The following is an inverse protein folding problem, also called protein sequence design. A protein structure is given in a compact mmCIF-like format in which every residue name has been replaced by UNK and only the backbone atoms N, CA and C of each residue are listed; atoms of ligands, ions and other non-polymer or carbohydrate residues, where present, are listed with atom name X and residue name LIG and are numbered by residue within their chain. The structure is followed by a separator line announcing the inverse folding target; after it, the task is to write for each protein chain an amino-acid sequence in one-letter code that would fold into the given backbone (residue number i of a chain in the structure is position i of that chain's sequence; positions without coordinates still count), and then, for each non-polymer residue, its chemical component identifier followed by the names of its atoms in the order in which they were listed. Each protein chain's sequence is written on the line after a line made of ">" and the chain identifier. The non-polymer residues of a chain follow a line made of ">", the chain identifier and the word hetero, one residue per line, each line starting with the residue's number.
data_IF_275240726045
#
_entry.id   IF_275240726045
#
_cell.length_a   1.000
_cell.length_b   1.000
_cell.length_c   1.000
_cell.angle_alpha   90.00
_cell.angle_beta   90.00
_cell.angle_gamma   90.00
#
_symmetry.space_group_name_H-M   'P 1'
#
loop_
_entity.id
_entity.type
_entity.pdbx_description
1 polymer ?
#
# COMPACT_ATOMS: atom_id res chain seq x y z
N UNK A 1 31.62 23.91 -10.79
CA UNK A 1 30.39 23.46 -11.40
C UNK A 1 30.43 22.13 -10.73
N UNK A 2 29.42 21.85 -9.90
CA UNK A 2 29.39 20.18 -10.34
C UNK A 2 27.80 20.40 -10.55
N UNK A 3 28.50 19.14 -11.82
CA UNK A 3 26.90 18.97 -12.65
C UNK A 3 26.43 17.95 -11.92
N UNK A 4 25.00 17.99 -11.53
CA UNK A 4 24.74 16.48 -10.78
C UNK A 4 23.15 16.44 -11.55
N UNK A 5 23.78 14.84 -12.53
CA UNK A 5 22.66 14.40 -12.94
C UNK A 5 22.34 13.19 -12.14
N UNK A 6 20.97 12.81 -12.01
CA UNK A 6 20.76 11.42 -11.83
C UNK A 6 19.94 10.73 -12.69
N UNK A 7 20.36 8.84 -12.58
CA UNK A 7 19.48 8.51 -14.16
C UNK A 7 20.51 7.92 -15.27
N UNK A 8 21.98 8.78 -15.50
CA UNK A 8 22.42 9.24 -16.50
C UNK A 8 23.08 7.45 -16.62
N UNK A 9 22.58 6.62 -17.45
CA UNK A 9 23.05 5.20 -17.80
C UNK A 9 24.24 5.14 -19.17
N UNK A 10 24.75 6.38 -19.95
CA UNK A 10 25.35 6.56 -20.63
C UNK A 10 26.09 7.81 -20.95
N UNK A 11 27.55 7.97 -21.16
CA UNK A 11 28.67 8.96 -21.05
C UNK A 11 29.23 9.05 -22.29
N UNK A 12 28.99 9.49 -22.83
CA UNK A 12 29.93 10.15 -24.42
C UNK A 12 31.19 11.14 -24.15
N UNK A 13 32.04 10.83 -24.86
CA UNK A 13 33.72 11.76 -24.22
C UNK A 13 33.57 12.02 -25.67
N UNK A 14 33.60 13.47 -26.31
CA UNK A 14 34.23 13.92 -27.40
C UNK A 14 34.87 14.92 -27.16
N UNK A 15 36.63 14.55 -27.43
CA UNK A 15 37.32 15.30 -27.43
C UNK A 15 38.67 14.99 -28.06
N UNK A 16 39.59 15.39 -28.16
CA UNK A 16 41.07 14.96 -28.64
C UNK A 16 41.28 13.99 -27.91
N UNK A 17 41.84 12.35 -28.34
CA UNK A 17 42.17 11.46 -28.52
C UNK A 17 43.72 11.10 -27.31
N UNK A 18 43.04 10.48 -26.29
CA UNK A 18 43.84 10.32 -25.34
C UNK A 18 44.83 9.25 -25.24
N UNK A 19 46.18 9.62 -26.13
CA UNK A 19 47.39 8.67 -25.68
C UNK A 19 48.03 8.52 -27.41
N UNK A 20 48.83 8.34 -28.01
CA UNK A 20 48.82 8.34 -29.63
C UNK A 20 48.92 7.14 -30.39
N UNK A 21 47.73 7.19 -30.59
CA UNK A 21 46.78 6.75 -31.42
C UNK A 21 47.11 7.89 -32.85
N UNK A 22 48.46 7.35 -33.84
CA UNK A 22 48.42 8.07 -34.87
C UNK A 22 47.57 8.02 -35.78
N UNK A 23 46.99 9.62 -36.18
CA UNK A 23 46.69 10.05 -36.63
C UNK A 23 44.87 10.11 -36.86
N UNK A 24 44.54 10.51 -35.78
CA UNK A 24 42.83 10.70 -35.50
C UNK A 24 42.97 11.49 -34.58
N UNK A 25 41.74 13.20 -35.12
CA UNK A 25 41.88 14.25 -34.29
C UNK A 25 41.13 13.99 -33.54
N UNK A 26 40.04 13.17 -33.55
CA UNK A 26 38.78 13.16 -32.67
C UNK A 26 38.36 11.43 -32.37
N UNK A 27 38.10 11.67 -30.94
CA UNK A 27 37.94 10.06 -30.30
C UNK A 27 36.78 10.57 -29.84
N UNK A 28 35.44 9.82 -30.19
CA UNK A 28 34.01 10.11 -29.45
C UNK A 28 34.21 8.05 -28.59
N UNK A 29 34.07 8.56 -27.48
CA UNK A 29 34.19 6.99 -26.37
C UNK A 29 32.49 6.89 -25.85
N UNK A 30 31.69 6.21 -26.32
CA UNK A 30 30.38 5.82 -25.76
C UNK A 30 30.96 5.06 -24.65
N UNK A 31 30.67 5.06 -23.68
CA UNK A 31 30.15 4.06 -22.40
C UNK A 31 28.69 3.79 -22.64
N UNK A 32 28.87 2.42 -22.59
CA UNK A 32 27.23 1.77 -22.82
C UNK A 32 27.15 0.79 -21.15
N UNK A 33 26.10 0.70 -20.39
CA UNK A 33 26.19 -0.55 -19.42
C UNK A 33 26.63 0.11 -18.38
N UNK A 34 26.62 1.36 -17.47
CA UNK A 34 27.51 1.53 -16.47
C UNK A 34 26.58 1.13 -15.58
N UNK A 35 27.48 0.08 -14.92
CA UNK A 35 26.91 -0.78 -13.78
C UNK A 35 26.06 -0.23 -12.41
N UNK A 36 26.55 1.20 -12.35
CA UNK A 36 25.74 2.03 -11.23
C UNK A 36 25.63 2.79 -11.97
N UNK A 37 24.38 3.57 -11.85
CA UNK A 37 23.79 4.74 -12.56
C UNK A 37 24.53 5.83 -12.07
N UNK A 38 24.58 6.95 -12.48
CA UNK A 38 24.65 8.18 -11.12
C UNK A 38 23.50 8.76 -10.36
N UNK A 39 24.11 8.90 -9.26
CA UNK A 39 22.76 8.98 -8.24
C UNK A 39 23.29 10.83 -7.70
N UNK A 40 22.68 10.51 -6.55
CA UNK A 40 22.37 12.16 -5.87
C UNK A 40 22.42 13.60 -6.46
N UNK A 41 21.69 13.51 -8.07
CA UNK A 41 21.03 14.85 -8.69
C UNK A 41 19.77 14.70 -8.37
N UNK A 42 19.49 15.77 -7.97
CA UNK A 42 17.98 16.12 -7.67
C UNK A 42 17.17 17.46 -8.44
N UNK A 43 16.19 17.64 -9.01
CA UNK A 43 15.67 18.54 -9.32
C UNK A 43 15.77 20.02 -8.66
N UNK A 44 15.90 21.72 -8.78
CA UNK A 44 15.60 22.13 -8.17
C UNK A 44 14.78 21.85 -7.23
N UNK A 45 15.09 22.46 -5.84
CA UNK A 45 14.42 22.56 -4.56
C UNK A 45 13.21 23.61 -4.75
N UNK A 46 12.45 23.54 -4.34
CA UNK A 46 11.07 24.42 -4.29
C UNK A 46 11.05 25.57 -3.39
N UNK A 47 10.43 26.45 -3.18
CA UNK A 47 10.64 27.35 -2.24
C UNK A 47 9.92 26.92 -1.02
N UNK A 48 8.85 26.11 -0.90
CA UNK A 48 8.46 25.71 0.04
C UNK A 48 8.54 24.47 0.56
N UNK A 49 9.63 24.00 0.09
CA UNK A 49 10.75 23.18 0.54
C UNK A 49 11.30 23.81 0.82
N UNK A 50 12.43 24.96 0.70
CA UNK A 50 13.43 25.60 1.70
C UNK A 50 12.74 26.13 2.61
N UNK A 51 11.94 26.68 2.40
CA UNK A 51 10.96 27.82 3.49
C UNK A 51 10.68 26.67 4.70
N UNK A 52 10.05 25.59 4.45
CA UNK A 52 10.06 24.70 5.74
C UNK A 52 11.10 23.81 6.14
N UNK A 53 12.55 23.78 5.74
CA UNK A 53 13.29 23.27 5.98
C UNK A 53 14.67 24.22 6.51
N UNK A 54 14.77 25.02 5.98
CA UNK A 54 15.68 26.28 6.05
C UNK A 54 15.43 26.71 8.24
N UNK A 55 14.69 26.35 8.75
CA UNK A 55 14.64 26.89 9.75
C UNK A 55 14.98 26.23 10.98
N UNK A 56 14.81 24.47 10.41
CA UNK A 56 15.60 23.08 11.00
C UNK A 56 16.68 23.03 11.06
N UNK A 57 17.08 23.28 9.15
CA UNK A 57 19.09 23.12 9.15
C UNK A 57 19.58 24.23 9.99
N UNK A 58 19.03 25.66 10.11
CA UNK A 58 19.66 27.17 10.81
C UNK A 58 19.90 25.77 12.75
N UNK A 59 18.90 25.30 13.27
CA UNK A 59 18.48 24.96 14.19
C UNK A 59 19.55 23.86 14.54
N UNK A 60 19.65 22.94 13.80
CA UNK A 60 20.72 21.96 13.96
C UNK A 60 21.73 22.23 13.65
N UNK A 61 22.23 23.12 13.52
CA UNK A 61 23.73 23.91 13.36
C UNK A 61 24.69 22.83 13.16
N UNK A 62 24.50 22.15 11.90
CA UNK A 62 25.27 20.37 11.62
C UNK A 62 25.41 19.90 12.72
N UNK A 63 24.79 19.77 13.47
CA UNK A 63 24.65 18.47 14.30
C UNK A 63 23.44 17.69 14.49
N UNK A 64 23.57 16.07 14.61
CA UNK A 64 22.37 15.58 15.05
C UNK A 64 22.21 14.95 15.99
N UNK A 65 21.49 15.43 16.53
CA UNK A 65 20.56 15.30 18.59
C UNK A 65 19.43 14.82 18.23
N UNK A 66 18.83 15.42 17.84
CA UNK A 66 17.38 15.01 17.81
C UNK A 66 16.51 14.51 16.70
N UNK A 67 15.50 13.94 16.72
CA UNK A 67 15.30 13.08 15.58
C UNK A 67 14.68 14.24 14.35
N UNK A 68 14.74 15.11 14.69
CA UNK A 68 14.33 16.68 13.85
C UNK A 68 15.16 17.21 12.99
N UNK A 69 17.11 17.15 14.03
CA UNK A 69 17.80 17.54 12.91
C UNK A 69 18.50 16.30 12.34
N UNK A 70 17.94 14.79 12.46
CA UNK A 70 18.21 13.84 11.46
C UNK A 70 17.56 14.51 10.47
N UNK A 71 16.27 14.42 10.34
CA UNK A 71 15.31 14.66 9.47
C UNK A 71 15.68 15.58 8.81
N UNK A 72 16.19 16.78 9.13
CA UNK A 72 16.80 18.06 8.43
C UNK A 72 18.13 17.80 7.64
N UNK A 73 19.00 17.23 8.49
CA UNK A 73 20.20 16.15 7.30
C UNK A 73 19.66 15.77 6.45
N UNK A 74 18.84 14.51 6.77
CA UNK A 74 18.57 13.67 5.93
C UNK A 74 18.05 14.41 4.49
N UNK A 75 17.19 15.37 4.84
CA UNK A 75 16.24 15.74 3.80
C UNK A 75 17.52 16.91 2.92
N UNK A 76 18.47 17.46 3.70
CA UNK A 76 19.08 18.52 2.65
C UNK A 76 20.71 17.97 1.99
N UNK A 77 21.01 16.64 2.54
CA UNK A 77 22.31 15.74 2.13
C UNK A 77 21.84 14.42 1.33
N UNK A 78 20.83 13.94 1.06
CA UNK A 78 20.28 12.48 0.47
C UNK A 78 19.37 13.20 -0.56
N UNK A 79 19.42 12.79 -1.70
CA UNK A 79 19.08 12.74 -2.74
C UNK A 79 17.75 11.44 -3.11
N UNK A 80 16.68 11.44 -3.74
CA UNK A 80 15.78 10.68 -3.90
C UNK A 80 15.07 10.08 -2.63
N UNK A 81 14.92 10.79 -1.37
CA UNK A 81 14.20 10.37 -0.72
C UNK A 81 12.82 10.77 -0.70
N UNK A 82 11.49 9.86 -1.23
CA UNK A 82 10.22 10.63 -1.25
C UNK A 82 9.59 11.02 0.40
N UNK A 83 9.55 10.04 1.17
CA UNK A 83 8.90 10.02 2.53
C UNK A 83 10.12 9.67 3.56
N UNK A 84 10.20 10.49 4.52
CA UNK A 84 10.95 9.50 5.92
C UNK A 84 10.15 9.90 7.11
N UNK A 85 10.15 8.94 8.24
CA UNK A 85 9.78 8.84 9.63
C UNK A 85 11.31 8.41 10.66
N UNK A 86 11.60 9.17 11.59
CA UNK A 86 12.65 8.67 12.61
C UNK A 86 12.50 9.04 14.02
N UNK A 87 12.69 8.33 14.80
CA UNK A 87 11.99 8.55 16.67
C UNK A 87 12.74 7.83 17.07
N UNK A 88 13.22 8.27 18.32
CA UNK A 88 14.17 8.02 19.76
C UNK A 88 13.45 6.61 19.77
N UNK A 89 14.58 5.55 20.15
CA UNK A 89 14.29 4.84 20.47
C UNK A 89 13.77 3.94 21.94
N UNK A 90 13.61 4.68 22.59
CA UNK A 90 12.70 5.36 23.95
C UNK A 90 10.68 5.32 23.50
N UNK A 91 10.63 5.50 23.09
CA UNK A 91 9.48 5.54 21.77
C UNK A 91 8.98 3.93 21.18
N UNK A 92 10.08 2.69 21.69
CA UNK A 92 9.87 1.84 20.99
C UNK A 92 9.13 0.66 21.95
N UNK A 93 8.54 -0.50 21.75
CA UNK A 93 8.03 -1.40 22.51
C UNK A 93 8.70 -2.80 22.63
N UNK A 94 9.23 -3.12 23.36
CA UNK A 94 9.83 -2.65 24.50
C UNK A 94 11.36 -1.76 24.12
N UNK A 95 11.07 -0.13 24.81
CA UNK A 95 12.43 0.59 24.67
C UNK A 95 13.37 0.73 24.28
N UNK A 96 14.57 0.70 23.28
CA UNK A 96 15.71 0.59 23.08
C UNK A 96 16.04 1.83 23.38
N UNK A 97 16.84 2.35 24.33
CA UNK A 97 17.74 3.35 24.71
C UNK A 97 18.82 4.20 23.64
N UNK A 98 19.53 4.78 23.55
CA UNK A 98 20.35 5.24 23.23
C UNK A 98 20.39 5.26 21.39
N UNK A 99 19.29 4.87 21.09
CA UNK A 99 19.33 4.49 19.81
C UNK A 99 18.36 5.41 19.04
N UNK A 100 18.34 5.93 17.62
CA UNK A 100 17.65 6.35 16.40
C UNK A 100 16.92 5.41 15.52
N UNK A 101 15.95 5.39 15.67
CA UNK A 101 15.12 4.72 14.39
C UNK A 101 14.91 5.60 13.19
N UNK A 102 15.32 4.89 12.02
CA UNK A 102 15.48 5.75 10.47
C UNK A 102 14.50 4.87 9.84
N UNK A 103 13.23 5.14 9.09
CA UNK A 103 12.74 5.04 8.39
C UNK A 103 12.57 5.39 6.96
N UNK A 104 13.40 5.25 5.46
CA UNK A 104 13.25 6.20 4.55
C UNK A 104 12.77 4.90 3.27
N UNK A 105 11.54 6.18 2.57
CA UNK A 105 11.13 5.41 0.88
C UNK A 105 11.40 6.50 0.07
N UNK A 106 12.13 5.31 -0.68
CA UNK A 106 13.02 5.80 -1.78
C UNK A 106 11.82 6.52 -3.09
N UNK A 107 11.68 7.40 -3.98
CA UNK A 107 11.12 8.06 -4.92
C UNK A 107 10.43 6.64 -5.61
N UNK A 108 11.64 5.95 -5.85
CA UNK A 108 11.26 4.71 -7.52
C UNK A 108 11.05 3.90 -6.78
N UNK A 109 11.53 3.43 -6.16
CA UNK A 109 11.67 1.71 -5.29
C UNK A 109 10.47 1.75 -3.66
N UNK A 110 10.35 0.43 -3.27
CA UNK A 110 9.65 0.50 -2.13
C UNK A 110 10.69 0.49 -0.61
N UNK A 111 11.67 0.17 -0.62
CA UNK A 111 12.69 0.21 0.11
C UNK A 111 13.95 0.29 -0.60
N UNK A 112 15.67 1.24 0.52
CA UNK A 112 16.57 1.39 0.36
C UNK A 112 17.17 0.21 0.32
N UNK A 113 18.15 -0.22 -0.70
CA UNK A 113 19.18 -1.32 -0.11
C UNK A 113 19.99 -1.39 0.99
N UNK A 114 20.25 -2.38 1.32
CA UNK A 114 20.76 -2.21 2.91
C UNK A 114 22.45 -1.75 2.85
N UNK A 115 23.32 -1.55 1.96
CA UNK A 115 24.14 -0.91 1.34
C UNK A 115 24.15 0.25 1.16
N UNK A 116 22.96 1.14 0.63
CA UNK A 116 22.73 2.27 0.76
C UNK A 116 22.32 2.88 2.36
N UNK A 117 21.93 1.89 3.04
CA UNK A 117 21.28 2.28 4.51
C UNK A 117 22.76 2.42 4.87
N UNK A 118 23.37 1.84 5.03
CA UNK A 118 24.37 1.76 5.82
C UNK A 118 25.18 2.91 5.71
N UNK A 119 25.33 3.37 4.19
CA UNK A 119 26.25 4.43 3.20
C UNK A 119 25.41 5.90 4.10
N UNK A 120 24.16 6.03 4.22
CA UNK A 120 23.42 7.06 4.75
C UNK A 120 23.66 7.28 5.92
N UNK A 121 23.76 6.33 6.69
CA UNK A 121 24.35 6.75 7.99
C UNK A 121 25.53 6.84 8.58
N UNK A 122 26.42 6.16 7.53
CA UNK A 122 28.34 6.11 8.03
C UNK A 122 28.32 7.54 7.75
N UNK A 123 27.97 8.04 6.16
CA UNK A 123 28.69 9.20 6.02
C UNK A 123 27.58 10.62 5.72
N UNK A 124 26.63 10.35 6.45
CA UNK A 124 25.60 11.76 6.88
C UNK A 124 25.29 11.83 8.31
N UNK A 125 24.96 11.19 8.73
CA UNK A 125 24.76 10.91 10.02
C UNK A 125 25.68 11.00 11.08
N UNK A 126 26.77 10.01 11.18
CA UNK A 126 27.53 9.76 11.79
C UNK A 126 28.70 10.71 12.44
N UNK A 127 28.81 11.92 11.16
CA UNK A 127 29.95 12.48 11.17
C UNK A 127 29.68 13.80 12.34
N UNK A 128 27.98 13.69 12.14
CA UNK A 128 27.52 14.94 12.63
C UNK A 128 26.53 14.75 14.23
N UNK A 129 26.88 13.21 14.59
CA UNK A 129 26.10 12.52 15.81
C UNK A 129 27.21 12.88 17.07
N UNK A 130 26.67 12.62 18.15
CA UNK A 130 27.10 12.26 19.09
C UNK A 130 27.49 10.73 19.15
N UNK A 131 28.85 10.23 19.48
CA UNK A 131 29.48 8.86 19.30
C UNK A 131 28.37 7.89 20.07
N UNK A 132 27.50 8.66 21.31
CA UNK A 132 27.10 7.67 22.22
C UNK A 132 25.61 7.12 21.32
N UNK A 133 25.40 7.89 20.22
CA UNK A 133 24.13 8.10 19.76
C UNK A 133 23.89 6.55 18.53
N UNK A 134 23.76 5.66 19.02
CA UNK A 134 23.48 5.07 18.01
C UNK A 134 21.55 5.23 16.79
N UNK A 135 22.24 4.86 15.66
CA UNK A 135 21.19 4.73 14.55
C UNK A 135 21.08 3.36 13.81
N UNK A 136 19.46 3.16 13.68
CA UNK A 136 19.36 2.06 12.95
C UNK A 136 18.07 1.99 12.12
N UNK A 137 18.26 1.72 10.54
CA UNK A 137 17.93 1.63 9.34
C UNK A 137 16.34 0.29 9.61
N UNK A 138 15.30 1.33 9.50
CA UNK A 138 14.37 0.37 9.16
C UNK A 138 13.42 0.24 7.82
N UNK A 139 13.31 -0.71 7.52
CA UNK A 139 12.48 -0.98 6.36
C UNK A 139 11.29 -0.17 6.14
N UNK A 140 10.27 0.31 5.52
CA UNK A 140 8.68 0.77 5.37
C UNK A 140 7.81 -0.33 5.43
N UNK A 141 6.78 -0.43 6.00
CA UNK A 141 6.24 -1.57 6.03
C UNK A 141 4.66 -1.19 5.31
N UNK A 142 4.44 -1.91 4.40
CA UNK A 142 3.21 -1.01 3.43
C UNK A 142 1.85 -1.59 3.71
N UNK A 143 0.90 -1.23 3.88
CA UNK A 143 -0.38 -1.45 3.91
C UNK A 143 -1.37 -1.16 2.55
N UNK A 144 -1.46 -1.65 1.79
CA UNK A 144 -2.50 -1.60 0.67
C UNK A 144 -3.37 -1.64 0.73
N UNK A 145 -4.77 -0.36 0.62
CA UNK A 145 -5.54 -0.86 0.59
C UNK A 145 -6.37 -1.33 -0.47
N UNK A 146 -7.53 -2.04 -0.59
CA UNK A 146 -8.42 -2.17 -1.56
C UNK A 146 -9.87 -1.73 -1.40
N UNK A 147 -10.50 -0.65 -2.48
CA UNK A 147 -11.47 -0.29 -2.47
C UNK A 147 -12.72 -0.88 -3.32
N UNK A 148 -13.99 -1.38 -2.67
CA UNK A 148 -14.70 -2.01 -3.74
C UNK A 148 -15.91 -0.60 -3.59
N UNK A 149 -15.84 -0.13 -4.34
CA UNK A 149 -17.21 0.95 -4.86
C UNK A 149 -18.20 0.46 -5.83
N UNK A 150 -19.55 0.56 -5.42
CA UNK A 150 -20.99 0.82 -6.19
C UNK A 150 -21.25 2.24 -6.07
N UNK A 151 -21.34 2.63 -7.36
CA UNK A 151 -21.47 4.23 -7.78
C UNK A 151 -22.96 4.19 -8.24
N UNK A 152 -23.91 5.06 -8.12
CA UNK A 152 -24.81 5.02 -8.76
C UNK A 152 -25.09 6.82 -9.51
N UNK A 153 -25.64 6.30 -10.41
CA UNK A 153 -25.71 7.72 -11.11
C UNK A 153 -27.36 7.67 -11.71
N UNK A 154 -27.18 8.98 -12.30
CA UNK A 154 -28.39 9.34 -13.26
C UNK A 154 -28.04 9.49 -14.70
N UNK A 155 -28.75 8.28 -15.71
CA UNK A 155 -28.26 8.61 -16.77
C UNK A 155 -28.53 9.99 -17.81
N UNK A 156 -29.99 10.32 -16.91
CA UNK A 156 -30.32 11.58 -17.78
C UNK A 156 -29.93 13.29 -17.14
N UNK A 157 -28.69 13.01 -16.46
CA UNK A 157 -28.05 14.27 -15.83
C UNK A 157 -26.54 13.95 -16.73
N UNK A 158 -25.87 13.15 -17.44
CA UNK A 158 -24.54 12.90 -18.14
C UNK A 158 -24.77 12.76 -19.56
N UNK A 159 -24.08 12.89 -20.16
CA UNK A 159 -23.91 12.42 -21.64
C UNK A 159 -23.06 11.06 -21.81
N UNK A 160 -22.37 11.38 -21.10
CA UNK A 160 -21.09 9.96 -20.50
C UNK A 160 -21.65 9.00 -20.39
N UNK A 161 -20.94 7.27 -20.72
CA UNK A 161 -21.47 6.27 -20.65
C UNK A 161 -20.90 5.66 -19.59
N UNK A 162 -20.87 4.56 -18.86
CA UNK A 162 -21.00 4.02 -17.68
C UNK A 162 -19.48 3.75 -17.46
N UNK A 163 -19.12 3.01 -18.67
CA UNK A 163 -17.41 3.62 -19.01
C UNK A 163 -16.28 4.63 -18.34
N UNK A 164 -16.87 5.63 -19.33
CA UNK A 164 -16.37 6.62 -19.29
C UNK A 164 -16.52 7.38 -17.86
N UNK A 165 -17.93 7.08 -17.06
CA UNK A 165 -17.98 7.98 -15.93
C UNK A 165 -16.93 6.46 -14.75
N UNK A 166 -17.13 5.36 -14.66
CA UNK A 166 -15.89 4.79 -14.13
C UNK A 166 -14.61 4.98 -14.38
N UNK A 167 -14.12 5.33 -15.57
CA UNK A 167 -12.62 5.71 -15.55
C UNK A 167 -12.71 7.39 -15.21
N UNK A 168 -13.39 7.87 -14.90
CA UNK A 168 -13.64 9.59 -14.40
C UNK A 168 -13.96 9.15 -13.09
N UNK A 169 -14.20 8.42 -12.28
CA UNK A 169 -14.65 8.09 -10.84
C UNK A 169 -12.69 7.38 -10.18
N UNK A 170 -12.32 6.58 -11.41
CA UNK A 170 -11.32 5.89 -11.14
C UNK A 170 -9.99 6.84 -11.06
N UNK A 171 -9.60 7.85 -11.95
CA UNK A 171 -8.89 9.05 -11.94
C UNK A 171 -8.84 9.50 -10.76
N UNK A 172 -10.61 9.94 -10.32
CA UNK A 172 -10.84 10.76 -9.18
C UNK A 172 -10.31 10.13 -8.04
N UNK A 173 -10.48 8.92 -7.81
CA UNK A 173 -9.42 8.54 -6.64
C UNK A 173 -8.21 8.14 -6.45
N UNK A 174 -7.57 8.30 -7.14
CA UNK A 174 -6.33 7.51 -8.34
C UNK A 174 -5.68 9.15 -7.46
N UNK A 175 -6.26 10.48 -8.17
CA UNK A 175 -5.73 11.72 -7.40
C UNK A 175 -5.45 12.03 -6.33
N UNK A 176 -6.55 11.23 -5.49
CA UNK A 176 -6.95 11.33 -4.02
C UNK A 176 -5.63 10.38 -3.21
N UNK A 177 -5.61 8.78 -3.87
CA UNK A 177 -4.41 8.73 -3.57
C UNK A 177 -3.22 8.64 -3.62
N UNK A 178 -2.90 9.78 -4.36
CA UNK A 178 -1.17 10.94 -5.11
C UNK A 178 -1.37 11.71 -4.04
N UNK A 179 -1.94 12.51 -4.18
CA UNK A 179 -2.18 13.21 -2.98
C UNK A 179 -2.16 13.16 -1.64
N UNK A 180 -2.94 12.22 -0.84
CA UNK A 180 -3.46 12.18 0.45
C UNK A 180 -2.50 10.81 1.24
N UNK A 181 -2.10 10.27 0.57
CA UNK A 181 -1.70 8.91 0.76
C UNK A 181 -0.10 8.41 0.30
N UNK A 182 0.67 7.52 0.48
CA UNK A 182 1.80 7.12 0.02
C UNK A 182 2.95 7.94 0.69
N UNK A 183 2.79 8.47 1.91
CA UNK A 183 3.54 8.87 3.05
C UNK A 183 3.85 8.84 4.49
N UNK A 184 4.32 8.51 5.26
CA UNK A 184 4.68 8.34 6.55
C UNK A 184 3.84 9.19 7.16
N UNK A 185 3.02 9.09 8.29
CA UNK A 185 2.00 9.39 8.95
C UNK A 185 0.62 9.92 7.92
N UNK A 186 0.42 9.35 6.98
CA UNK A 186 -1.07 9.27 6.41
C UNK A 186 -2.02 8.50 6.68
N UNK A 187 -3.12 9.16 6.96
CA UNK A 187 -4.34 8.72 7.34
C UNK A 187 -5.44 8.35 6.28
N UNK A 188 -5.83 7.37 6.15
CA UNK A 188 -6.71 7.23 5.30
C UNK A 188 -8.16 7.48 5.90
N UNK A 189 -9.22 8.20 5.28
CA UNK A 189 -10.28 8.79 5.51
C UNK A 189 -11.68 8.17 4.78
N UNK A 190 -12.41 6.87 5.32
CA UNK A 190 -13.67 7.06 4.55
C UNK A 190 -14.44 7.99 3.80
N UNK A 191 -14.36 8.77 4.98
CA UNK A 191 -15.45 9.98 4.49
C UNK A 191 -14.54 10.80 3.18
N UNK A 192 -13.43 10.97 3.01
CA UNK A 192 -13.38 11.73 2.10
C UNK A 192 -12.84 11.15 0.88
N UNK A 193 -12.58 9.57 0.72
CA UNK A 193 -12.98 8.79 -0.28
C UNK A 193 -14.23 8.94 -0.91
N UNK A 194 -15.46 8.88 -0.26
CA UNK A 194 -16.93 9.00 -0.24
C UNK A 194 -17.39 10.29 -0.57
N UNK A 195 -16.69 11.12 -0.42
CA UNK A 195 -16.65 13.08 -1.01
C UNK A 195 -16.27 12.79 -2.37
N UNK A 196 -15.04 12.25 -2.50
CA UNK A 196 -14.10 12.17 -4.04
C UNK A 196 -15.18 11.81 -4.65
N UNK A 197 -15.24 10.39 -5.00
CA UNK A 197 -16.30 9.77 -5.43
C UNK A 197 -17.96 10.72 -5.76
N UNK A 198 -18.46 11.07 -4.96
CA UNK A 198 -19.55 11.96 -5.04
C UNK A 198 -19.46 13.04 -6.11
N UNK A 199 -17.88 13.51 -5.78
CA UNK A 199 -17.91 14.86 -6.62
C UNK A 199 -16.85 14.85 -7.68
N UNK A 200 -16.76 13.81 -8.20
CA UNK A 200 -15.97 13.25 -9.52
C UNK A 200 -16.59 13.32 -10.94
N UNK A 201 -18.39 13.85 -10.62
CA UNK A 201 -19.38 14.04 -11.65
C UNK A 201 -20.39 14.52 -11.26
N UNK A 202 -21.32 15.24 -11.81
CA UNK A 202 -22.23 16.09 -11.22
C UNK A 202 -23.76 14.68 -11.20
N UNK A 203 -23.67 13.99 -12.66
CA UNK A 203 -24.28 12.66 -12.26
C UNK A 203 -24.72 11.52 -11.24
N UNK A 204 -23.51 11.64 -10.37
CA UNK A 204 -23.13 10.76 -9.32
C UNK A 204 -24.05 11.37 -8.30
N UNK A 205 -25.00 10.01 -8.00
CA UNK A 205 -25.91 10.57 -6.68
C UNK A 205 -25.38 9.90 -5.65
N UNK A 206 -25.49 8.54 -4.86
CA UNK A 206 -24.44 7.89 -4.21
C UNK A 206 -23.57 7.07 -4.44
N UNK A 207 -22.72 7.18 -3.28
CA UNK A 207 -21.47 5.57 -3.96
C UNK A 207 -22.06 4.81 -2.18
N UNK A 208 -21.74 3.38 -2.31
CA UNK A 208 -21.28 2.55 -1.07
C UNK A 208 -20.22 1.77 -1.71
N UNK A 209 -19.19 1.95 -0.45
CA UNK A 209 -17.85 1.48 -0.91
C UNK A 209 -17.28 0.97 0.41
N UNK A 210 -16.63 -0.22 0.23
CA UNK A 210 -15.96 -1.39 0.85
C UNK A 210 -14.73 -1.12 1.09
N UNK A 211 -13.42 -0.86 1.85
CA UNK A 211 -12.32 -1.16 2.26
C UNK A 211 -12.09 -1.98 2.61
N UNK A 212 -10.91 -2.94 2.48
CA UNK A 212 -10.11 -3.82 2.93
C UNK A 212 -8.81 -3.41 2.51
N UNK A 213 -8.06 -3.82 3.97
CA UNK A 213 -6.38 -3.87 4.27
C UNK A 213 -6.17 -5.26 3.47
N UNK A 214 -4.99 -5.24 2.92
CA UNK A 214 -4.17 -5.87 2.26
C UNK A 214 -2.61 -6.07 2.93
N UNK A 215 -2.56 -6.71 2.72
CA UNK A 215 -0.69 -6.73 3.04
C UNK A 215 0.21 -7.71 1.72
N UNK A 216 0.86 -7.54 1.77
CA UNK A 216 2.11 -8.60 0.91
C UNK A 216 3.14 -9.35 0.96
N UNK A 217 3.52 -10.53 1.62
CA UNK A 217 4.90 -10.87 2.41
C UNK A 217 5.51 -11.66 1.43
N UNK A 218 6.75 -11.92 1.18
CA UNK A 218 7.58 -13.16 0.21
C UNK A 218 7.84 -14.28 1.19
N UNK A 219 7.12 -15.10 0.46
CA UNK A 219 7.36 -16.51 0.86
C UNK A 219 8.72 -17.12 0.60
N UNK A 220 9.23 -17.43 1.35
CA UNK A 220 10.42 -18.42 1.79
C UNK A 220 9.97 -19.86 0.91
N UNK A 221 11.16 -20.27 0.25
CA UNK A 221 10.86 -21.85 0.02
C UNK A 221 10.96 -23.13 1.15
N UNK A 222 11.27 -22.53 2.50
CA UNK A 222 10.94 -23.55 3.55
C UNK A 222 9.95 -23.08 4.65
N UNK A 223 9.97 -24.07 5.87
CA UNK A 223 8.85 -23.70 6.71
C UNK A 223 9.52 -22.24 7.60
N UNK A 224 8.53 -21.36 7.39
CA UNK A 224 9.11 -19.97 8.26
C UNK A 224 7.94 -19.45 8.92
N UNK A 225 8.64 -18.57 9.89
CA UNK A 225 7.33 -17.75 10.99
C UNK A 225 6.95 -16.50 9.82
N UNK A 226 6.04 -16.16 9.70
CA UNK A 226 5.84 -14.49 9.39
C UNK A 226 4.80 -14.00 10.21
N UNK A 227 5.42 -12.46 10.58
CA UNK A 227 4.59 -11.60 11.51
C UNK A 227 3.58 -10.32 10.55
N UNK A 228 2.43 -10.14 10.46
CA UNK A 228 1.96 -8.94 10.08
C UNK A 228 1.13 -8.31 10.51
N UNK A 229 1.50 -7.17 10.30
CA UNK A 229 0.61 -5.88 11.47
C UNK A 229 0.15 -4.90 10.79
N UNK A 230 -1.19 -5.14 10.75
CA UNK A 230 -2.19 -4.48 9.62
C UNK A 230 -2.65 -2.63 10.55
N UNK A 231 -1.70 -2.76 12.23
CA UNK A 231 -1.70 -1.62 12.90
C UNK A 231 -3.25 -1.18 13.28
N UNK A 232 -4.44 -1.57 12.43
CA UNK A 232 -5.66 -1.46 12.72
C UNK A 232 -6.89 -2.61 13.72
N UNK A 233 -7.14 -2.52 14.27
CA UNK A 233 -8.30 -3.53 14.64
C UNK A 233 -8.68 -3.98 13.75
N UNK A 234 -8.73 -5.36 13.31
CA UNK A 234 -9.68 -6.05 12.71
C UNK A 234 -10.58 -6.60 12.83
N UNK A 235 -11.82 -6.98 11.92
CA UNK A 235 -13.69 -7.39 12.02
C UNK A 235 -13.20 -8.83 12.38
N UNK A 236 -13.66 -9.34 13.53
CA UNK A 236 -13.69 -10.59 13.81
C UNK A 236 -15.21 -11.12 13.54
N UNK A 237 -15.16 -12.43 12.72
CA UNK A 237 -16.42 -13.24 12.40
C UNK A 237 -17.42 -13.27 13.99
N UNK A 238 -18.63 -13.16 13.79
CA UNK A 238 -19.66 -13.18 14.92
C UNK A 238 -19.64 -12.00 15.47
N UNK A 239 -18.71 -11.24 15.54
CA UNK A 239 -18.64 -9.66 15.85
C UNK A 239 -19.99 -8.63 15.63
N UNK A 240 -20.96 -8.62 16.51
CA UNK A 240 -22.33 -7.79 16.68
C UNK A 240 -21.93 -6.31 16.40
N UNK A 241 -21.37 -5.92 15.78
CA UNK A 241 -21.33 -5.09 15.07
C UNK A 241 -22.38 -4.40 13.61
N UNK A 242 -23.05 -3.48 13.51
CA UNK A 242 -24.05 -3.02 12.51
C UNK A 242 -23.83 -3.03 11.36
N UNK A 243 -22.66 -3.86 10.92
CA UNK A 243 -22.29 -3.45 9.23
C UNK A 243 -22.55 -4.95 8.95
N UNK A 244 -23.75 -4.98 8.05
CA UNK A 244 -24.09 -6.30 7.93
C UNK A 244 -23.13 -6.74 6.49
N UNK A 245 -22.97 -7.43 6.31
CA UNK A 245 -22.01 -8.15 5.10
C UNK A 245 -22.75 -7.89 3.94
N UNK A 246 -22.16 -6.80 3.18
CA UNK A 246 -22.71 -6.32 2.01
C UNK A 246 -22.22 -7.10 0.75
N UNK A 247 -23.56 -7.89 0.82
CA UNK A 247 -23.61 -8.34 -0.76
C UNK A 247 -23.24 -7.31 -2.32
N UNK A 248 -22.92 -7.50 -2.78
CA UNK A 248 -22.12 -6.57 -3.87
C UNK A 248 -23.47 -6.98 -4.90
N UNK A 249 -24.09 -5.96 -5.63
CA UNK A 249 -25.18 -6.43 -6.55
C UNK A 249 -24.50 -7.31 -8.37
N UNK A 250 -23.44 -7.39 -7.90
CA UNK A 250 -22.86 -8.08 -9.35
C UNK A 250 -22.01 -9.42 -9.19
N UNK A 251 -21.83 -9.87 -8.57
CA UNK A 251 -21.28 -11.24 -7.40
C UNK A 251 -19.86 -11.21 -7.54
N UNK A 252 -19.64 -9.92 -7.34
CA UNK A 252 -18.24 -9.85 -7.14
C UNK A 252 -18.17 -9.46 -5.48
N UNK A 253 -17.57 -10.60 -5.18
CA UNK A 253 -17.11 -10.52 -3.71
C UNK A 253 -18.20 -10.51 -3.00
N UNK A 254 -18.54 -11.85 -2.08
CA UNK A 254 -19.11 -11.44 -0.93
C UNK A 254 -17.61 -11.23 -0.42
N UNK A 255 -18.22 -10.51 0.88
CA UNK A 255 -17.18 -9.76 1.61
C UNK A 255 -16.80 -10.80 2.46
N UNK A 256 -16.53 -11.86 2.45
CA UNK A 256 -16.34 -12.73 3.69
C UNK A 256 -16.03 -12.16 5.06
N UNK A 257 -16.48 -12.05 5.84
CA UNK A 257 -15.89 -11.58 7.34
C UNK A 257 -14.30 -12.42 7.39
N UNK A 258 -13.96 -13.07 6.33
CA UNK A 258 -12.46 -13.95 7.12
C UNK A 258 -11.52 -13.46 6.66
N UNK A 259 -10.54 -13.55 7.24
CA UNK A 259 -9.24 -12.77 6.65
C UNK A 259 -8.54 -14.26 5.68
N UNK A 260 -8.33 -14.02 4.45
CA UNK A 260 -8.15 -14.80 3.50
C UNK A 260 -6.91 -14.42 2.42
N UNK A 261 -6.59 -15.47 2.02
CA UNK A 261 -5.15 -15.10 1.01
C UNK A 261 -5.63 -15.43 -0.79
N UNK A 262 -4.61 -14.72 -1.11
CA UNK A 262 -4.87 -15.53 -2.54
C UNK A 262 -4.29 -16.93 -2.74
N UNK A 263 -4.89 -17.81 -3.53
CA UNK A 263 -4.17 -19.15 -4.04
C UNK A 263 -2.53 -19.37 -4.16
N UNK A 264 -2.11 -20.38 -3.65
CA UNK A 264 -0.63 -20.86 -3.50
C UNK A 264 -0.40 -22.57 -3.49
N UNK A 265 0.87 -22.87 -4.32
CA UNK A 265 0.79 -24.16 -4.00
C UNK A 265 1.46 -24.57 -2.06
N UNK A 266 0.97 -25.44 -1.30
CA UNK A 266 1.30 -26.21 -0.32
C UNK A 266 2.03 -27.65 -0.40
N UNK A 267 2.69 -28.07 0.82
CA UNK A 267 2.96 -29.40 1.24
C UNK A 267 2.10 -29.67 2.41
N UNK A 268 1.55 -30.52 1.74
CA UNK A 268 0.53 -31.28 2.78
C UNK A 268 1.56 -32.11 3.80
N UNK A 269 0.75 -32.81 5.24
CA UNK A 269 1.68 -33.32 6.14
C UNK A 269 2.09 -34.96 5.86
N UNK A 270 1.82 -35.18 4.95
CA UNK A 270 2.29 -36.01 3.84
C UNK A 270 3.52 -35.76 2.65
N UNK A 271 3.89 -34.59 2.76
CA UNK A 271 4.75 -34.19 1.81
C UNK A 271 4.70 -33.76 0.10
N UNK A 272 3.27 -34.49 0.41
CA UNK A 272 2.67 -34.07 -1.40
C UNK A 272 2.28 -32.19 -1.10
N UNK A 273 2.93 -32.20 -2.79
CA UNK A 273 1.99 -30.50 -2.69
C UNK A 273 0.67 -30.63 -3.39
N UNK A 274 0.12 -30.05 -2.74
CA UNK A 274 -1.13 -29.22 -3.08
C UNK A 274 -1.26 -28.08 -3.94
N UNK A 275 -2.23 -28.12 -4.63
CA UNK A 275 -1.98 -26.44 -5.52
C UNK A 275 -3.72 -25.76 -5.82
N UNK A 276 -3.41 -24.94 -5.44
CA UNK A 276 -4.83 -24.24 -5.58
C UNK A 276 -5.20 -23.94 -3.84
N UNK A 277 -4.27 -23.85 -3.12
CA UNK A 277 -4.43 -23.65 -1.71
C UNK A 277 -4.78 -22.11 -1.08
N UNK A 278 -5.39 -21.89 -0.35
CA UNK A 278 -5.43 -21.13 0.26
C UNK A 278 -5.49 -20.93 2.18
N UNK A 279 -5.33 -19.64 2.37
CA UNK A 279 -5.51 -19.45 3.75
C UNK A 279 -6.36 -18.64 4.36
N UNK A 280 -7.72 -19.21 5.19
CA UNK A 280 -8.39 -18.87 5.71
C UNK A 280 -8.55 -18.85 6.83
N UNK A 281 -9.23 -18.31 8.03
CA UNK A 281 -9.48 -18.16 9.63
C UNK A 281 -10.31 -18.67 9.70
N UNK A 282 -10.05 -19.19 10.78
CA UNK A 282 -11.54 -20.01 11.84
C UNK A 282 -11.59 -19.74 13.49
N UNK A 283 -12.27 -18.74 13.38
CA UNK A 283 -12.16 -17.65 14.49
C UNK A 283 -10.63 -17.25 14.51
N UNK A 284 -9.74 -17.41 15.38
CA UNK A 284 -8.20 -16.79 16.06
C UNK A 284 -7.78 -17.60 14.95
N UNK A 285 -7.73 -18.93 14.72
CA UNK A 285 -6.50 -19.58 14.11
C UNK A 285 -6.62 -19.75 12.61
N UNK A 286 -5.70 -19.90 11.81
CA UNK A 286 -5.58 -20.13 10.39
C UNK A 286 -5.27 -21.30 9.85
N UNK A 287 -5.90 -21.42 9.32
CA UNK A 287 -5.84 -22.91 8.27
C UNK A 287 -5.91 -22.69 6.88
N UNK A 288 -4.92 -23.99 6.10
CA UNK A 288 -4.72 -24.00 5.06
C UNK A 288 -6.24 -24.97 4.07
N UNK A 289 -6.45 -24.51 3.24
CA UNK A 289 -7.60 -24.90 2.96
C UNK A 289 -7.64 -25.03 0.95
N UNK A 290 -8.31 -26.28 0.57
CA UNK A 290 -8.41 -26.28 -1.03
C UNK A 290 -9.68 -26.41 -1.23
N UNK A 291 -9.63 -26.67 -2.26
CA UNK A 291 -10.93 -27.23 -3.26
C UNK A 291 -11.01 -28.43 -3.64
N UNK A 292 -11.70 -29.60 -3.55
CA UNK A 292 -11.80 -30.32 -4.50
C UNK A 292 -12.38 -30.82 -5.37
N UNK A 293 -12.76 -31.42 -5.67
CA UNK A 293 -13.42 -31.83 -7.45
C UNK A 293 -14.94 -31.70 -7.50
N UNK A 294 -15.63 -31.37 -6.08
CA UNK A 294 -17.20 -31.18 -6.20
C UNK A 294 -17.41 -30.41 -5.56
N UNK A 295 -16.16 -28.95 -5.96
CA UNK A 295 -16.29 -27.83 -4.72
C UNK A 295 -16.06 -27.34 -3.37
N UNK A 296 -16.05 -28.84 -2.70
CA UNK A 296 -16.06 -28.90 -1.40
C UNK A 296 -15.05 -28.22 -0.91
N UNK A 297 -15.26 -27.37 0.61
CA UNK A 297 -13.57 -27.31 1.01
C UNK A 297 -13.04 -28.62 1.85
N UNK A 298 -11.60 -28.64 1.50
CA UNK A 298 -10.99 -29.48 2.57
C UNK A 298 -10.20 -29.01 3.22
N UNK A 299 -9.72 -29.12 4.39
CA UNK A 299 -8.61 -28.69 5.56
C UNK A 299 -7.57 -29.18 5.11
N UNK A 300 -6.60 -28.50 4.54
CA UNK A 300 -4.41 -29.33 3.83
C UNK A 300 -3.90 -29.26 5.28
N UNK A 301 -3.87 -28.34 5.63
CA UNK A 301 -3.20 -28.45 6.61
C UNK A 301 -3.71 -27.48 8.39
N UNK A 302 -4.16 -27.61 9.66
CA UNK A 302 -4.35 -26.79 10.82
C UNK A 302 -3.76 -26.30 11.27
N UNK A 303 -3.63 -25.05 12.00
CA UNK A 303 -3.30 -24.49 12.56
C UNK A 303 -2.31 -23.73 12.38
N UNK A 304 -2.02 -22.86 11.15
CA UNK A 304 -0.66 -22.41 10.49
C UNK A 304 -0.64 -21.35 10.63
N UNK A 305 -0.71 -20.99 11.99
CA UNK A 305 -1.00 -19.05 12.46
C UNK A 305 -2.31 -18.96 13.39
N UNK A 306 -2.47 -17.66 13.84
CA UNK A 306 -3.48 -17.08 14.63
C UNK A 306 -3.30 -15.50 14.29
N UNK A 307 -5.06 -15.01 15.04
CA UNK A 307 -4.93 -13.52 14.47
C UNK A 307 -5.35 -12.73 15.61
N UNK A 308 -4.63 -12.23 16.09
CA UNK A 308 -5.19 -10.73 17.03
C UNK A 308 -6.22 -9.79 16.21
N UNK A 309 -7.06 -9.29 16.66
CA UNK A 309 -8.41 -9.14 16.03
C UNK A 309 -8.27 -7.34 16.63
N UNK A 310 -8.30 -7.40 17.82
CA UNK A 310 -7.56 -6.34 18.58
C UNK A 310 -6.29 -5.38 18.11
N UNK A 311 -5.31 -6.13 18.09
CA UNK A 311 -4.54 -5.11 17.54
C UNK A 311 -4.25 -5.52 15.79
N UNK A 312 -4.97 -6.09 15.57
CA UNK A 312 -4.67 -6.64 13.97
C UNK A 312 -3.16 -7.11 13.09
N UNK A 313 -2.76 -7.87 14.13
CA UNK A 313 -1.44 -9.01 14.31
C UNK A 313 -1.72 -10.24 13.92
N UNK A 314 -1.29 -10.62 12.53
CA UNK A 314 -1.66 -12.03 11.80
C UNK A 314 -0.22 -12.40 11.74
N UNK A 315 0.04 -13.70 12.77
CA UNK A 315 0.96 -14.18 12.79
C UNK A 315 0.80 -15.70 11.91
N UNK A 316 1.67 -16.05 11.15
CA UNK A 316 2.18 -17.38 10.89
C UNK A 316 3.10 -17.89 11.67
N UNK A 317 2.58 -19.36 11.61
CA UNK A 317 3.74 -20.08 12.39
C UNK A 317 3.71 -21.34 11.38
N UNK A 318 5.48 -21.92 11.26
CA UNK A 318 6.03 -22.44 10.60
C UNK A 318 5.28 -23.39 9.12
N UNK A 319 4.74 -22.08 8.27
CA UNK A 319 4.06 -21.99 7.45
C UNK A 319 4.83 -22.31 6.31
N UNK A 320 4.75 -22.98 5.27
CA UNK A 320 5.45 -23.52 4.15
C UNK A 320 5.08 -23.46 2.83
N UNK A 321 4.69 -22.43 2.08
CA UNK A 321 3.95 -22.83 0.86
C UNK A 321 5.21 -22.65 0.10
N UNK A 322 5.09 -23.05 -1.57
CA UNK A 322 6.09 -23.89 -2.31
C UNK A 322 6.08 -22.63 -3.40
N UNK A 323 4.84 -22.00 -3.87
CA UNK A 323 4.87 -21.47 -5.11
C UNK A 323 3.56 -20.86 -5.17
N UNK A 324 3.53 -19.46 -6.04
CA UNK A 324 2.12 -18.86 -6.26
C UNK A 324 1.84 -19.21 -7.65
N UNK A 325 0.65 -19.57 -7.90
CA UNK A 325 0.46 -20.21 -9.57
C UNK A 325 0.72 -18.86 -10.43
N UNK A 326 0.71 -17.50 -9.65
CA UNK A 326 -0.18 -16.44 -10.68
C UNK A 326 1.21 -15.47 -11.25
N UNK A 327 2.58 -15.70 -10.30
CA UNK A 327 3.59 -14.34 -10.03
C UNK A 327 4.73 -15.11 -10.13
N UNK A 328 5.97 -14.69 -10.93
CA UNK A 328 7.47 -15.53 -11.20
C UNK A 328 7.91 -14.04 -9.73
N UNK A 329 7.28 -13.23 -8.55
CA UNK A 329 7.68 -12.75 -7.46
C UNK A 329 7.04 -13.95 -6.34
N UNK A 330 7.46 -14.36 -5.54
CA UNK A 330 6.81 -15.22 -4.70
C UNK A 330 6.29 -14.60 -3.53
N UNK A 331 5.81 -13.88 -3.67
CA UNK A 331 4.56 -13.01 -2.41
C UNK A 331 3.20 -13.19 -2.52
N UNK A 332 2.81 -13.51 -1.50
CA UNK A 332 1.93 -13.98 -0.85
C UNK A 332 1.24 -12.48 -0.32
N UNK A 333 -0.67 -12.46 -1.07
CA UNK A 333 -0.95 -11.30 -0.12
C UNK A 333 -2.78 -11.74 0.44
N UNK A 334 -2.33 -11.18 1.37
CA UNK A 334 -3.64 -11.44 2.64
C UNK A 334 -4.27 -10.16 2.68
N UNK A 335 -5.26 -10.51 2.90
CA UNK A 335 -6.35 -9.44 3.10
C UNK A 335 -7.22 -9.69 4.19
N UNK A 336 -7.50 -8.20 4.87
CA UNK A 336 -8.58 -8.59 6.02
C UNK A 336 -9.26 -7.35 6.33
N UNK A 337 -10.47 -7.29 6.60
CA UNK A 337 -11.42 -6.17 6.98
C UNK A 337 -11.10 -5.62 8.37
N UNK A 338 -10.64 -3.74 7.88
CA UNK A 338 -10.68 -3.14 8.99
C UNK A 338 -11.78 -3.46 9.80
N UNK A 339 -11.91 -3.05 11.49
CA UNK A 339 -12.67 -2.45 12.17
C UNK A 339 -13.53 -1.31 11.76
N UNK A 340 -12.98 -0.61 11.58
CA UNK A 340 -13.14 0.90 11.00
C UNK A 340 -12.99 1.13 9.91
N UNK A 341 -13.82 1.91 9.08
CA UNK A 341 -13.61 1.99 7.62
C UNK A 341 -12.39 3.57 7.50
N UNK A 342 -11.81 4.01 8.66
CA UNK A 342 -10.77 4.93 8.54
C UNK A 342 -9.84 3.86 9.29
N UNK A 343 -8.29 4.37 7.79
CA UNK A 343 -6.82 3.17 8.75
C UNK A 343 -5.95 4.12 8.92
N UNK A 344 -5.09 4.08 10.30
CA UNK A 344 -4.14 4.60 10.51
C UNK A 344 -2.85 3.88 10.83
N UNK A 345 -1.76 4.35 9.82
CA UNK A 345 -0.40 3.78 9.96
C UNK A 345 0.39 4.23 11.49
N UNK A 346 0.95 2.82 11.39
CA UNK A 346 1.99 2.79 12.70
C UNK A 346 2.95 3.68 12.02
N UNK A 347 4.01 4.15 13.02
CA UNK A 347 4.76 4.74 12.60
C UNK A 347 6.04 4.58 11.47
N UNK A 348 6.32 3.72 10.91
CA UNK A 348 6.98 2.70 10.00
C UNK A 348 6.02 2.20 8.79
N UNK A 349 4.94 2.65 8.77
CA UNK A 349 3.78 1.77 7.88
C UNK A 349 3.84 3.45 6.96
N UNK A 350 3.02 2.89 5.84
CA UNK A 350 2.66 3.50 4.50
C UNK A 350 1.45 2.97 4.18
N UNK A 351 0.41 3.88 3.50
CA UNK A 351 -0.74 3.08 3.15
C UNK A 351 -0.88 3.94 1.83
N UNK A 352 -0.93 2.76 0.94
CA UNK A 352 -1.51 2.92 -0.38
C UNK A 352 -2.32 2.02 -0.98
N UNK A 353 -2.82 3.05 -2.13
CA UNK A 353 -3.80 2.37 -2.67
C UNK A 353 -3.62 2.49 -4.37
N UNK A 354 -2.97 1.12 -4.82
CA UNK A 354 -2.48 1.27 -6.22
C UNK A 354 -3.84 1.22 -6.77
N UNK A 355 -3.50 1.36 -8.51
CA UNK A 355 -5.05 1.36 -9.62
C UNK A 355 -5.71 0.35 -9.60
N UNK A 356 -4.99 -1.15 -9.45
CA UNK A 356 -5.05 -1.94 -9.60
C UNK A 356 -5.92 -3.10 -8.24
N UNK A 357 -6.34 -2.22 -7.27
CA UNK A 357 -7.09 -2.26 -5.69
C UNK A 357 -8.12 -1.56 -5.95
N UNK A 358 -8.17 -0.64 -7.19
CA UNK A 358 -9.46 0.31 -7.30
C UNK A 358 -10.66 -0.51 -7.98
N UNK A 359 -11.46 -1.08 -7.62
CA UNK A 359 -12.79 -1.79 -8.33
C UNK A 359 -14.15 -0.66 -8.20
N UNK A 360 -15.13 -0.78 -9.14
CA UNK A 360 -16.19 0.37 -9.17
C UNK A 360 -17.16 -0.08 -10.01
N UNK A 361 -18.15 -0.26 -9.67
CA UNK A 361 -19.42 -1.02 -10.43
C UNK A 361 -20.26 0.09 -10.30
N UNK A 362 -20.29 0.56 -11.68
CA UNK A 362 -21.24 1.59 -12.56
C UNK A 362 -23.04 0.95 -12.28
N UNK A 363 -24.17 1.77 -11.03
CA UNK A 363 -25.32 1.14 -11.58
C UNK A 363 -26.20 2.39 -11.95
N UNK A 364 -26.99 2.19 -12.87
CA UNK A 364 -27.72 3.25 -13.27
C UNK A 364 -29.03 3.44 -12.13
N UNK A 365 -29.44 5.00 -11.57
CA UNK A 365 -30.11 4.80 -10.38
C UNK A 365 -31.64 5.14 -11.48
N UNK A 366 -32.48 3.94 -11.06
CA UNK A 366 -33.86 3.98 -11.74
C UNK A 366 -34.74 4.73 -10.43
N UNK A 367 -34.23 5.34 -9.51
CA UNK A 367 -35.55 6.28 -9.05
C UNK A 367 -35.35 7.52 -9.56
N UNK A 368 -34.38 8.26 -10.34
CA UNK A 368 -35.05 9.16 -10.73
C UNK A 368 -35.77 9.24 -12.04
N UNK A 369 -35.80 8.24 -12.96
CA UNK A 369 -36.26 7.67 -13.89
C UNK A 369 -37.87 7.57 -13.96
N UNK A 370 -38.77 7.05 -12.94
CA UNK A 370 -39.96 7.40 -12.40
C UNK A 370 -40.37 8.79 -12.04
N UNK A 371 -39.78 9.82 -12.47
CA UNK A 371 -40.34 11.20 -11.98
C UNK A 371 -40.50 12.05 -13.38
N UNK A 372 -39.79 11.08 -14.48
CA UNK A 372 -40.51 11.94 -15.66
C UNK A 372 -41.25 11.15 -16.81
N UNK A 373 -41.55 10.24 -16.63
CA UNK A 373 -42.46 9.34 -17.34
C UNK A 373 -43.88 8.91 -16.07
N UNK A 374 -44.90 9.45 -16.70
CA UNK A 374 -46.43 9.48 -15.82
C UNK A 374 -46.72 8.28 -15.53
N UNK A 375 -47.03 8.04 -14.16
CA UNK A 375 -47.45 7.13 -14.05
C UNK A 375 -47.57 6.64 -12.39
N UNK A 376 -48.48 7.85 -11.61
CA UNK A 376 -48.56 7.27 -10.04
C UNK A 376 -49.21 6.03 -10.23
N UNK A 377 -49.04 4.56 -11.07
CA UNK A 377 -50.02 3.78 -10.59
C UNK A 377 -49.48 2.16 -10.50
N UNK A 378 -48.26 2.49 -10.16
CA UNK A 378 -46.93 1.27 -9.89
C UNK A 378 -46.15 1.28 -8.54
N UNK A 379 -46.63 2.41 -7.80
CA UNK A 379 -46.33 2.39 -6.40
C UNK A 379 -47.20 1.45 -5.31
N UNK A 380 -48.09 0.68 -5.42
CA UNK A 380 -49.24 0.44 -4.55
C UNK A 380 -49.10 -0.93 -4.75
N UNK A 381 -48.23 -1.66 -5.56
CA UNK A 381 -48.27 -2.74 -5.99
C UNK A 381 -47.19 -3.71 -5.58
N UNK A 382 -46.22 -3.37 -4.92
CA UNK A 382 -44.70 -3.80 -4.44
C UNK A 382 -44.54 -3.72 -2.84
N UNK A 383 -44.85 -2.38 -2.28
CA UNK A 383 -45.23 -3.11 -0.25
C UNK A 383 -46.39 -3.79 -0.29
N UNK A 384 -45.97 -5.09 -0.04
CA UNK A 384 -46.52 -6.24 0.78
C UNK A 384 -46.72 -6.01 2.14
N UNK A 385 -47.60 -4.71 2.86
CA UNK A 385 -47.88 -5.00 4.21
C UNK A 385 -49.10 -6.38 4.11
N UNK A 386 -47.91 -7.07 4.54
CA UNK A 386 -48.72 -8.33 5.45
C UNK A 386 -50.20 -8.20 5.77
N UNK A 387 -51.04 -8.36 5.79
CA UNK A 387 -51.96 -8.23 6.30
C UNK A 387 -52.26 -8.04 7.92
N UNK A 388 -52.46 -8.04 8.99
CA UNK A 388 -52.01 -7.92 10.16
C UNK A 388 -53.75 -8.68 10.62
N UNK A 389 -54.54 -9.47 10.36
CA UNK A 389 -55.54 -10.51 10.87
C UNK A 389 -55.67 -10.08 12.13
N UNK A 390 -57.08 -9.66 12.07
CA UNK A 390 -57.59 -9.69 13.52
C UNK A 390 -57.78 -10.71 14.95
#
# INVERSE_FOLDING_TARGET
>A
MLFRSSGANTFTYTGAALGSVSNTTNVAITLSNVNIPSYGGAPRESIESIKRLAPNIYQAQGRVVTPDDARATLLSEVSGIDSLTIWGGEDNDPPTYGKMFICLKPVNAERFGPTQKAQIIKNVLRPKASPILGFEAVDPDYIYLVTDSEVRYSSASTALSAQELQQTVSTAIQNYATQYLGQFGSYFRYSQLSRVIDTAEVSIQSNMSTVLLEKKFRIDTGASNYVLNFANPLFAPGASTGIGGYASANGVVSVSSKIGTQTFSHIDESGFVQKFCWVENDGESLHVYKSDANSATITVKSNVGTIDFATGVVTFINFSPRAITTNLINELRIRAIPLNSDVAPNRSQIILLPADNIKIAMVEDLLNRRNTTTGRSNFVGQLGFGSFGA
#
